data_IF_901021357193
#
_entry.id   IF_901021357193
#
_cell.length_a   1.000
_cell.length_b   1.000
_cell.length_c   1.000
_cell.angle_alpha   90.00
_cell.angle_beta   90.00
_cell.angle_gamma   90.00
#
_symmetry.space_group_name_H-M   'P 1'
#
loop_
_entity.id
_entity.type
_entity.pdbx_description
1 polymer ?
#
# COMPACT_ATOMS: atom_id res chain seq x y z
N UNK A 1 -8.68 11.21 -30.64
CA UNK A 1 -8.16 10.62 -29.33
C UNK A 1 -7.86 9.60 -29.49
N UNK A 2 -6.40 8.92 -29.65
CA UNK A 2 -6.38 7.70 -29.92
C UNK A 2 -6.39 7.30 -28.39
N UNK A 3 -6.28 5.57 -28.92
CA UNK A 3 -6.07 4.84 -27.41
C UNK A 3 -4.88 4.94 -26.69
N UNK A 4 -3.98 5.37 -27.58
CA UNK A 4 -2.47 5.64 -26.96
C UNK A 4 -2.25 6.76 -26.02
N UNK A 5 -3.13 7.75 -25.84
CA UNK A 5 -3.13 8.89 -25.24
C UNK A 5 -3.81 8.45 -24.08
N UNK A 6 -4.61 7.15 -23.35
CA UNK A 6 -5.00 6.66 -22.31
C UNK A 6 -3.62 6.20 -21.52
N UNK A 7 -2.77 5.94 -21.87
CA UNK A 7 -1.99 5.18 -20.83
C UNK A 7 -0.91 6.40 -19.92
N UNK A 8 -2.29 7.34 -18.77
CA UNK A 8 -1.52 7.84 -17.93
C UNK A 8 -1.33 6.80 -16.65
N UNK A 9 0.22 7.17 -16.95
CA UNK A 9 1.60 6.37 -16.25
C UNK A 9 1.23 5.84 -14.86
N UNK A 10 0.37 4.90 -14.49
CA UNK A 10 -0.19 3.87 -13.70
C UNK A 10 1.19 3.84 -12.98
N UNK A 11 2.01 4.76 -12.12
CA UNK A 11 3.03 4.12 -10.81
C UNK A 11 3.09 2.93 -10.17
N UNK A 12 3.25 1.67 -11.47
CA UNK A 12 3.29 0.10 -10.49
C UNK A 12 4.84 -0.44 -11.07
N UNK A 13 5.21 -0.92 -10.39
CA UNK A 13 6.01 -2.11 -10.94
C UNK A 13 5.81 -3.07 -12.28
N UNK A 14 6.86 -3.36 -12.66
CA UNK A 14 6.52 -3.87 -13.73
C UNK A 14 5.81 -4.88 -14.40
N UNK A 15 6.21 -6.28 -13.18
CA UNK A 15 5.80 -7.49 -13.12
C UNK A 15 4.21 -7.32 -13.25
N UNK A 16 4.02 -6.57 -11.79
CA UNK A 16 2.49 -6.38 -11.24
C UNK A 16 1.52 -5.61 -12.12
N UNK A 17 2.04 -4.20 -13.13
CA UNK A 17 1.42 -3.40 -13.93
C UNK A 17 0.83 -4.42 -14.82
N UNK A 18 1.86 -5.58 -15.67
CA UNK A 18 1.61 -6.39 -16.34
C UNK A 18 0.81 -7.18 -16.14
N UNK A 19 0.37 -7.46 -14.94
CA UNK A 19 -0.61 -8.51 -14.42
C UNK A 19 -2.45 -7.56 -13.90
N UNK A 20 -1.85 -6.79 -13.67
CA UNK A 20 -3.18 -5.69 -13.12
C UNK A 20 -3.57 -4.51 -14.38
N UNK A 21 -2.73 -3.90 -15.40
CA UNK A 21 -3.45 -3.55 -16.31
C UNK A 21 -4.87 -3.21 -16.54
N UNK A 22 -5.37 -4.73 -16.84
CA UNK A 22 -6.78 -4.84 -16.90
C UNK A 22 -7.96 -4.53 -16.16
N UNK A 23 -7.42 -4.95 -14.73
CA UNK A 23 -8.07 -4.70 -13.69
C UNK A 23 -8.45 -2.92 -13.73
N UNK A 24 -7.24 -2.23 -13.56
CA UNK A 24 -7.46 -0.80 -13.27
C UNK A 24 -8.53 -0.05 -14.60
N UNK A 25 -8.48 -0.94 -15.76
CA UNK A 25 -9.74 -0.27 -16.50
C UNK A 25 -10.84 -1.02 -16.23
N UNK A 26 -11.44 -1.48 -15.69
CA UNK A 26 -12.94 -2.07 -15.25
C UNK A 26 -13.55 -1.17 -14.66
N UNK A 27 -14.52 -1.33 -14.69
CA UNK A 27 -15.65 -0.19 -14.24
C UNK A 27 -15.41 0.39 -12.94
N UNK A 28 -15.63 -0.91 -12.35
CA UNK A 28 -15.64 -0.40 -10.69
C UNK A 28 -13.90 0.01 -10.17
N UNK A 29 -12.79 0.15 -10.88
CA UNK A 29 -12.23 1.05 -9.98
C UNK A 29 -12.02 2.10 -11.07
N UNK A 30 -12.34 2.44 -11.91
CA UNK A 30 -12.66 4.01 -12.61
C UNK A 30 -13.79 5.06 -11.61
N UNK A 31 -14.93 4.36 -11.02
CA UNK A 31 -15.56 4.46 -10.16
C UNK A 31 -14.66 4.71 -8.96
N UNK A 32 -13.88 3.79 -8.06
CA UNK A 32 -13.22 4.32 -6.85
C UNK A 32 -12.14 4.89 -7.14
N UNK A 33 -11.24 5.52 -8.68
CA UNK A 33 -10.50 6.90 -8.93
C UNK A 33 -10.99 7.77 -8.53
N UNK A 34 -12.66 7.98 -9.77
CA UNK A 34 -12.91 9.17 -9.16
C UNK A 34 -13.79 9.41 -8.08
N UNK A 35 -14.04 8.49 -7.00
CA UNK A 35 -14.72 8.59 -6.05
C UNK A 35 -13.26 9.38 -4.88
N UNK A 36 -12.21 8.44 -4.86
CA UNK A 36 -10.91 8.94 -4.10
C UNK A 36 -10.33 10.28 -4.64
N UNK A 37 -10.83 10.99 -5.81
CA UNK A 37 -10.17 12.09 -6.50
C UNK A 37 -11.61 13.52 -5.88
N UNK A 38 -12.54 13.01 -5.90
CA UNK A 38 -13.56 14.00 -5.47
C UNK A 38 -13.48 13.92 -3.86
N UNK A 39 -12.97 13.11 -3.54
CA UNK A 39 -12.82 13.31 -1.54
C UNK A 39 -11.41 13.84 -1.33
N UNK A 40 -10.72 13.79 -1.95
CA UNK A 40 -9.35 14.63 -1.65
C UNK A 40 -9.47 16.15 -2.26
N UNK A 41 -10.34 16.44 -3.39
CA UNK A 41 -10.65 17.53 -3.88
C UNK A 41 -11.88 18.21 -3.05
N UNK A 42 -12.43 17.69 -2.03
CA UNK A 42 -13.54 17.90 -1.23
C UNK A 42 -12.16 18.41 0.71
N UNK A 43 -11.48 18.18 0.42
CA UNK A 43 -10.49 18.45 1.36
C UNK A 43 -10.37 17.07 2.42
N UNK A 44 -10.37 16.14 2.05
CA UNK A 44 -10.29 14.94 3.05
C UNK A 44 -8.76 14.58 3.02
N UNK A 45 -7.67 14.68 4.38
CA UNK A 45 -7.37 13.96 4.76
C UNK A 45 -6.84 12.58 4.23
N UNK A 46 -6.48 11.81 3.04
CA UNK A 46 -6.38 10.33 2.76
C UNK A 46 -4.65 9.70 3.07
N UNK A 47 -4.71 9.12 3.52
CA UNK A 47 -3.44 8.12 4.15
C UNK A 47 -3.56 6.70 2.92
N UNK A 48 -2.15 6.32 3.13
CA UNK A 48 -1.12 6.80 2.63
C UNK A 48 -0.94 8.31 1.56
N UNK A 49 -0.12 8.55 1.42
CA UNK A 49 0.13 9.63 0.53
C UNK A 49 -0.11 8.86 -1.02
N UNK A 50 -0.22 9.77 -1.95
CA UNK A 50 -0.99 8.89 -3.65
C UNK A 50 0.17 7.71 -4.07
N UNK A 51 1.06 8.62 -3.56
CA UNK A 51 2.91 7.61 -4.41
C UNK A 51 2.86 6.59 -3.60
N UNK A 52 2.33 6.15 -2.22
CA UNK A 52 2.74 4.87 -1.27
C UNK A 52 1.25 3.96 -1.44
N UNK A 53 0.15 4.60 -2.27
CA UNK A 53 -0.71 3.34 -1.93
C UNK A 53 -0.41 2.33 -2.73
N UNK A 54 1.00 1.79 -3.57
CA UNK A 54 1.15 0.82 -4.17
C UNK A 54 2.49 0.04 -3.80
N UNK A 55 2.80 0.99 -2.40
CA UNK A 55 4.55 0.53 -1.68
C UNK A 55 4.60 -1.20 -1.77
N UNK A 56 3.78 -2.02 -0.91
CA UNK A 56 4.03 -2.99 -1.38
C UNK A 56 4.08 -3.88 -2.33
N UNK A 57 3.87 -3.32 -3.62
CA UNK A 57 3.66 -4.22 -4.80
C UNK A 57 4.86 -3.54 -5.63
N UNK A 58 5.30 -2.51 -5.39
CA UNK A 58 6.29 -1.43 -5.87
C UNK A 58 7.68 -1.99 -5.32
N UNK A 59 7.61 -2.05 -4.30
CA UNK A 59 9.16 -2.70 -3.68
C UNK A 59 9.20 -3.94 -3.99
N UNK A 60 8.26 -5.04 -4.27
CA UNK A 60 8.40 -6.04 -4.43
C UNK A 60 7.79 -7.15 -5.73
N UNK A 61 9.01 -6.92 -6.48
CA UNK A 61 7.82 -7.87 -7.96
C UNK A 61 7.68 -9.14 -7.70
N UNK A 62 6.33 -9.40 -8.58
CA UNK A 62 5.33 -10.46 -8.13
C UNK A 62 5.94 -11.61 -8.50
N UNK A 63 6.87 -11.87 -9.53
CA UNK A 63 7.80 -13.22 -8.94
C UNK A 63 8.42 -13.48 -8.01
N UNK A 64 9.49 -12.25 -7.43
CA UNK A 64 9.78 -12.49 -5.88
C UNK A 64 8.68 -12.69 -4.75
N UNK A 65 7.73 -12.43 -4.99
CA UNK A 65 7.02 -12.76 -3.72
C UNK A 65 6.94 -14.42 -3.29
N UNK A 66 6.96 -14.50 -2.28
CA UNK A 66 6.83 -15.60 -1.53
C UNK A 66 5.57 -15.75 -0.51
N UNK A 67 5.50 -14.69 -0.06
CA UNK A 67 4.40 -14.77 1.30
C UNK A 67 3.48 -13.54 1.25
N UNK A 68 2.04 -13.64 0.99
CA UNK A 68 1.40 -12.61 1.12
C UNK A 68 0.81 -12.25 2.63
N UNK A 69 1.35 -11.19 3.32
CA UNK A 69 0.19 -10.18 4.71
C UNK A 69 -0.95 -9.57 4.50
N UNK A 70 -1.92 -9.95 4.65
CA UNK A 70 -3.36 -8.87 4.38
C UNK A 70 -3.37 -8.39 6.08
N UNK A 71 -3.44 -6.99 5.78
CA UNK A 71 -4.05 -6.04 6.59
C UNK A 71 -5.32 -5.56 6.27
N UNK A 72 -6.18 -5.24 7.31
CA UNK A 72 -7.53 -4.36 7.08
C UNK A 72 -6.72 -2.68 6.62
N UNK A 73 -7.12 -2.10 7.48
CA UNK A 73 -7.05 -0.74 6.87
C UNK A 73 -5.70 -0.52 7.06
N UNK A 74 -4.98 1.16 6.45
CA UNK A 74 -3.69 1.38 6.88
C UNK A 74 -3.80 1.79 8.45
N UNK A 75 -2.39 2.75 9.01
CA UNK A 75 -3.12 3.20 10.17
C UNK A 75 -3.09 4.68 9.64
N UNK A 76 -4.00 5.34 10.58
CA UNK A 76 -4.67 6.60 10.55
C UNK A 76 -3.86 7.73 10.94
N UNK A 77 -2.77 7.83 11.69
CA UNK A 77 -2.10 8.81 11.93
C UNK A 77 -1.35 9.41 11.54
N UNK A 78 -1.30 10.83 11.32
CA UNK A 78 -0.07 11.68 10.14
C UNK A 78 1.27 10.87 10.16
N UNK A 79 1.96 10.37 8.76
CA UNK A 79 2.97 9.65 8.67
C UNK A 79 3.46 8.17 8.96
N UNK A 80 1.83 7.85 9.44
CA UNK A 80 2.12 6.15 10.42
C UNK A 80 2.06 5.62 9.22
N UNK A 81 0.99 5.37 7.69
CA UNK A 81 0.49 4.53 6.76
C UNK A 81 1.64 4.80 5.71
N UNK A 82 2.67 4.23 5.32
CA UNK A 82 3.47 4.08 4.14
C UNK A 82 3.15 3.01 3.07
N UNK A 83 2.01 2.55 2.72
CA UNK A 83 1.88 1.62 1.98
C UNK A 83 2.12 0.05 2.21
N UNK A 84 2.49 0.07 3.51
CA UNK A 84 2.76 -1.80 4.05
C UNK A 84 1.70 -2.01 5.32
N UNK A 85 1.21 -3.34 5.04
CA UNK A 85 0.86 -3.75 5.96
C UNK A 85 1.41 -3.60 7.43
N UNK A 86 1.14 -3.45 8.91
CA UNK A 86 1.84 -3.68 9.54
C UNK A 86 2.65 -3.03 9.68
N UNK A 87 3.12 -2.14 9.54
CA UNK A 87 4.49 -1.50 9.41
C UNK A 87 4.86 0.20 9.41
N UNK A 88 5.58 0.74 10.00
CA UNK A 88 5.67 2.35 10.00
C UNK A 88 6.81 2.81 9.77
N UNK A 89 7.07 4.29 9.72
CA UNK A 89 8.68 4.27 9.39
C UNK A 89 9.65 4.50 11.12
N UNK A 90 10.62 4.59 11.12
CA UNK A 90 11.92 4.84 11.75
C UNK A 90 11.63 6.17 12.82
N UNK A 91 11.37 6.26 14.15
CA UNK A 91 11.05 6.80 14.87
C UNK A 91 9.47 7.48 14.88
N UNK A 92 8.33 6.37 13.90
CA UNK A 92 6.97 6.57 14.86
C UNK A 92 6.84 5.61 15.63
N UNK A 93 5.50 5.94 16.47
CA UNK A 93 5.68 4.62 17.71
C UNK A 93 5.12 4.09 17.14
N UNK A 94 5.76 2.72 17.62
CA UNK A 94 5.24 1.49 17.18
C UNK A 94 3.93 0.95 17.45
N UNK A 95 2.68 0.78 16.94
CA UNK A 95 1.17 0.63 16.41
C UNK A 95 1.21 -0.90 17.91
N UNK A 96 0.15 -0.60 18.54
CA UNK A 96 -0.24 -2.17 19.45
C UNK A 96 0.27 -3.86 18.39
N UNK A 97 -0.59 -3.40 17.58
CA UNK A 97 -0.48 -4.58 16.85
C UNK A 97 1.14 -5.43 16.31
N UNK A 98 1.71 -4.48 15.78
CA UNK A 98 2.71 -4.80 15.50
C UNK A 98 3.79 -5.36 16.84
N UNK A 99 3.51 -4.09 17.83
CA UNK A 99 3.80 -4.81 19.44
C UNK A 99 3.81 -6.12 19.56
N UNK A 100 2.57 -6.79 19.44
CA UNK A 100 2.29 -8.26 19.40
C UNK A 100 3.01 -8.85 18.63
N UNK A 101 3.00 -8.36 17.18
CA UNK A 101 4.10 -9.46 16.11
C UNK A 101 5.20 -9.33 16.87
N UNK A 102 6.09 -8.37 17.26
CA UNK A 102 7.47 -8.70 17.76
C UNK A 102 7.12 -9.64 18.94
N UNK A 103 5.93 -8.94 19.77
CA UNK A 103 6.02 -10.51 20.79
C UNK A 103 6.46 -11.85 20.30
N UNK A 104 5.43 -11.94 19.48
CA UNK A 104 5.68 -13.62 18.88
C UNK A 104 6.77 -14.08 18.71
N UNK A 105 7.15 -12.79 17.58
CA UNK A 105 8.38 -13.27 16.95
C UNK A 105 9.63 -13.65 18.21
N UNK A 106 10.21 -13.07 19.05
CA UNK A 106 10.76 -13.19 20.26
C UNK A 106 10.25 -14.44 20.96
N UNK A 107 9.12 -14.85 21.21
CA UNK A 107 8.68 -16.16 22.27
C UNK A 107 9.04 -17.29 20.73
N UNK A 108 8.21 -17.03 19.98
CA UNK A 108 8.45 -17.94 19.14
C UNK A 108 9.98 -18.80 18.16
N UNK A 109 10.53 -17.47 17.38
CA UNK A 109 12.02 -17.28 17.45
C UNK A 109 13.22 -16.73 17.48
N UNK A 110 12.86 -16.09 18.45
CA UNK A 110 13.92 -15.65 19.63
C UNK A 110 14.58 -14.41 18.53
N UNK A 111 13.98 -13.39 18.15
CA UNK A 111 13.99 -12.31 17.13
C UNK A 111 13.57 -11.24 18.00
N UNK A 112 14.41 -10.05 17.99
CA UNK A 112 14.16 -9.26 18.94
C UNK A 112 13.47 -8.12 17.95
N UNK A 113 12.74 -6.83 18.55
CA UNK A 113 12.07 -5.78 17.91
C UNK A 113 13.14 -5.48 17.08
N UNK A 114 12.71 -4.74 15.48
CA UNK A 114 13.35 -3.64 15.03
C UNK A 114 13.05 -2.54 15.83
N UNK A 115 14.55 -1.97 15.69
CA UNK A 115 14.80 -0.95 16.01
C UNK A 115 14.82 0.89 15.43
#
# INVERSE_FOLDING_TARGET
MTESERKKDIQLEASWLAELEDEFEQEYMQKLKSFLRQEKAAGKQIYPPGNQIFNALNITPLNRVKVVILGQDPYHGPGQAHGLCFSVQPGVDIPPSLINIYKELQSDLDIAPAS
#
